data_IF_340834063908
#
_entry.id   IF_340834063908
#
_cell.length_a   1.000
_cell.length_b   1.000
_cell.length_c   1.000
_cell.angle_alpha   90.00
_cell.angle_beta   90.00
_cell.angle_gamma   90.00
#
_symmetry.space_group_name_H-M   'P 1'
#
loop_
_entity.id
_entity.type
_entity.pdbx_description
1 polymer ?
#
# COMPACT_ATOMS: atom_id res chain seq x y z
N UNK A 1 8.31 19.91 -5.26
CA UNK A 1 9.86 19.63 -5.08
C UNK A 1 10.47 18.51 -4.59
N UNK A 2 11.70 17.63 -5.70
CA UNK A 2 12.20 16.43 -5.46
C UNK A 2 12.41 16.43 -3.70
N UNK A 3 13.05 17.38 -3.11
CA UNK A 3 13.52 17.40 -1.62
C UNK A 3 12.26 17.01 -0.80
N UNK A 4 11.10 16.98 -1.01
CA UNK A 4 10.03 16.27 -0.05
C UNK A 4 9.74 14.97 0.02
N UNK A 5 10.25 14.33 -1.19
CA UNK A 5 10.35 12.39 -1.64
C UNK A 5 10.53 12.02 0.14
N UNK A 6 11.99 12.28 0.31
CA UNK A 6 12.51 11.15 1.03
C UNK A 6 11.68 11.06 2.50
N UNK A 7 10.84 12.24 3.30
CA UNK A 7 10.42 11.95 4.01
C UNK A 7 8.98 11.38 4.32
N UNK A 8 8.65 10.76 2.97
CA UNK A 8 7.26 10.72 3.15
C UNK A 8 7.08 9.00 3.20
N UNK A 9 7.36 8.61 4.01
CA UNK A 9 6.97 7.08 4.91
C UNK A 9 5.73 7.14 5.40
N UNK A 10 5.26 5.84 5.34
CA UNK A 10 3.81 5.03 5.77
C UNK A 10 4.26 4.10 6.85
N UNK A 11 3.51 4.11 7.98
CA UNK A 11 3.87 3.44 9.20
C UNK A 11 3.22 1.91 8.63
N UNK A 12 4.28 0.80 9.20
CA UNK A 12 3.11 -0.36 9.17
C UNK A 12 1.72 -0.59 9.32
N UNK A 13 1.51 0.21 10.39
CA UNK A 13 0.23 0.11 10.97
C UNK A 13 -0.71 0.59 9.88
N UNK A 14 -0.54 1.86 9.31
CA UNK A 14 -2.01 2.43 8.16
C UNK A 14 -0.77 1.36 7.05
N UNK A 15 -0.34 0.75 7.17
CA UNK A 15 -0.16 0.27 5.51
C UNK A 15 -1.19 -1.24 5.63
N UNK A 16 -1.37 -2.24 6.82
CA UNK A 16 -2.20 -2.75 7.18
C UNK A 16 -3.31 -1.93 7.12
N UNK A 17 -3.66 -1.11 8.14
CA UNK A 17 -5.11 -0.94 8.05
C UNK A 17 -5.53 -0.48 6.36
N UNK A 18 -4.92 0.29 5.70
CA UNK A 18 -5.15 0.41 4.64
C UNK A 18 -5.31 -0.86 3.41
N UNK A 19 -4.43 -2.03 3.83
CA UNK A 19 -5.15 -3.47 3.15
C UNK A 19 -6.19 -3.98 3.49
N UNK A 20 -6.31 -4.04 4.80
CA UNK A 20 -8.00 -4.57 5.88
C UNK A 20 -9.08 -4.02 5.05
N UNK A 21 -9.04 -3.01 4.34
CA UNK A 21 -9.86 -2.38 4.04
C UNK A 21 -10.35 -2.75 2.22
N UNK A 22 -9.26 -3.39 1.99
CA UNK A 22 -9.25 -3.92 0.43
C UNK A 22 -10.12 -5.08 0.21
N UNK A 23 -11.50 -5.15 -0.62
CA UNK A 23 -12.11 -6.53 -0.82
C UNK A 23 -13.73 -6.36 0.28
N UNK A 24 -13.30 -5.05 1.12
CA UNK A 24 -14.85 -4.88 1.66
C UNK A 24 -15.86 -4.18 1.04
N UNK A 25 -16.85 -4.59 1.03
CA UNK A 25 -17.99 -4.05 0.22
C UNK A 25 -18.17 -2.15 0.07
N UNK A 26 -17.76 -1.75 1.41
CA UNK A 26 -18.16 -0.34 1.23
C UNK A 26 -16.38 0.48 0.91
N UNK A 27 -15.06 -0.62 0.72
CA UNK A 27 -14.37 -0.30 0.98
C UNK A 27 -13.43 -0.03 -0.39
N UNK A 28 -12.71 1.11 -0.66
CA UNK A 28 -11.99 1.66 -2.08
C UNK A 28 -12.01 0.49 -2.98
N UNK A 29 -11.84 -0.43 -3.09
CA UNK A 29 -11.93 -1.35 -4.16
C UNK A 29 -12.55 -2.95 -3.72
N UNK A 30 -13.99 -3.16 -3.73
CA UNK A 30 -14.66 -3.95 -3.10
C UNK A 30 -14.29 -5.24 -3.85
N UNK A 31 -13.62 -5.37 -5.04
CA UNK A 31 -13.34 -6.57 -6.13
C UNK A 31 -12.01 -6.84 -5.84
N UNK A 32 -11.52 -6.45 -4.44
CA UNK A 32 -9.69 -7.30 -4.71
C UNK A 32 -9.62 -8.36 -4.42
N UNK A 33 -8.84 -9.29 -5.24
CA UNK A 33 -8.15 -10.63 -4.54
C UNK A 33 -7.26 -10.38 -4.67
N UNK A 34 -6.36 -10.93 -3.65
CA UNK A 34 -5.02 -11.04 -2.86
C UNK A 34 -4.24 -12.20 -3.85
N UNK A 35 -4.80 -12.64 -4.43
CA UNK A 35 -4.40 -13.72 -5.50
C UNK A 35 -4.32 -13.47 -6.98
N UNK A 36 -4.65 -12.46 -7.32
CA UNK A 36 -4.75 -12.10 -8.64
C UNK A 36 -4.52 -10.36 -8.98
N UNK A 37 -5.33 -9.86 -7.80
CA UNK A 37 -4.49 -8.42 -7.77
C UNK A 37 -3.48 -7.58 -7.98
N UNK A 38 -2.83 -6.68 -8.83
CA UNK A 38 -1.80 -6.34 -8.51
C UNK A 38 -1.41 -5.16 -8.07
N UNK A 39 -0.50 -4.61 -7.76
CA UNK A 39 0.06 -3.42 -7.26
C UNK A 39 -0.53 -1.99 -8.04
N UNK A 40 -0.43 -2.11 -9.29
CA UNK A 40 -1.18 -1.27 -10.30
C UNK A 40 -2.48 -1.47 -10.27
N UNK A 41 -3.44 -2.29 -10.11
CA UNK A 41 -4.76 -2.90 -10.08
C UNK A 41 -4.68 -1.41 -8.62
N UNK A 42 -4.67 -1.95 -8.11
CA UNK A 42 -4.61 -1.05 -6.47
C UNK A 42 -4.49 0.09 -6.59
N UNK A 43 -3.32 0.77 -6.99
CA UNK A 43 -2.81 2.31 -7.35
C UNK A 43 -4.06 2.30 -8.03
N UNK A 44 -4.61 2.58 -8.74
CA UNK A 44 -4.97 2.49 -10.19
C UNK A 44 -6.51 2.98 -9.03
N UNK A 45 -7.44 1.76 -8.77
CA UNK A 45 -8.39 1.70 -8.10
C UNK A 45 -8.62 2.70 -6.60
N UNK A 46 -7.86 2.19 -5.89
CA UNK A 46 -7.67 2.98 -4.41
C UNK A 46 -6.89 3.63 -3.93
N UNK A 47 -5.78 3.60 -4.55
CA UNK A 47 -4.91 4.97 -4.03
C UNK A 47 -4.98 5.90 -5.09
N UNK A 48 -4.77 6.05 -6.09
CA UNK A 48 -5.41 7.70 -6.79
C UNK A 48 -6.66 8.17 -6.26
N UNK A 49 -7.53 7.46 -6.37
CA UNK A 49 -8.99 8.36 -5.83
C UNK A 49 -8.78 8.27 -4.52
N UNK A 50 -8.53 7.90 -3.96
CA UNK A 50 -8.52 8.36 -2.12
C UNK A 50 -7.33 9.40 -1.85
N UNK A 51 -6.17 9.86 -2.87
CA UNK A 51 -5.47 10.63 -2.94
C UNK A 51 -5.77 12.22 -3.73
N UNK A 52 -6.88 12.25 -4.36
CA UNK A 52 -7.67 13.03 -4.86
C UNK A 52 -7.72 14.21 -3.99
N UNK A 53 -7.25 15.88 -4.28
CA UNK A 53 -7.07 16.99 -3.41
C UNK A 53 -8.95 17.75 -3.83
N UNK A 54 -9.02 18.58 -2.93
CA UNK A 54 -10.22 19.29 -3.27
C UNK A 54 -10.40 19.72 -4.45
N UNK A 55 -9.16 20.68 -4.70
CA UNK A 55 -9.18 20.95 -6.01
C UNK A 55 -9.21 20.17 -7.06
N UNK A 56 -9.29 19.11 -7.01
CA UNK A 56 -9.28 18.55 -8.28
C UNK A 56 -7.90 18.07 -9.30
N UNK A 57 -6.72 18.53 -8.30
CA UNK A 57 -5.62 17.49 -8.15
C UNK A 57 -5.49 16.31 -7.56
N UNK A 58 -4.20 16.40 -7.51
CA UNK A 58 -3.84 15.09 -6.22
C UNK A 58 -2.63 15.27 -5.39
N UNK A 59 -2.14 14.35 -4.79
CA UNK A 59 -1.33 14.39 -3.92
C UNK A 59 -0.62 13.13 -3.22
N UNK A 60 0.38 12.62 -3.01
CA UNK A 60 0.88 11.40 -2.16
C UNK A 60 -0.11 10.92 -1.25
N UNK A 61 0.00 9.27 -1.33
CA UNK A 61 -2.00 9.32 -0.73
C UNK A 61 -1.04 8.67 1.12
N UNK A 62 0.47 9.64 1.44
CA UNK A 62 0.36 9.50 3.11
C UNK A 62 0.25 10.90 3.12
N UNK A 63 0.27 11.58 2.61
CA UNK A 63 -0.30 12.98 2.53
C UNK A 63 -1.55 13.21 2.80
N UNK A 64 -2.51 12.16 2.69
CA UNK A 64 -3.93 12.38 3.16
C UNK A 64 -4.09 11.60 4.50
N UNK A 65 -3.27 10.89 4.96
CA UNK A 65 -3.60 10.17 6.27
C UNK A 65 -2.78 11.72 7.33
N UNK A 66 -3.27 10.68 8.33
CA UNK A 66 -3.46 11.46 9.92
C UNK A 66 -1.92 11.68 10.23
N UNK A 67 -0.94 12.70 11.19
CA UNK A 67 0.11 12.79 10.74
C UNK A 67 0.81 11.54 11.56
N UNK A 68 -0.32 10.62 12.39
CA UNK A 68 0.68 9.61 12.98
C UNK A 68 0.89 7.94 12.68
N UNK A 69 0.44 8.18 10.80
CA UNK A 69 0.41 7.35 9.95
C UNK A 69 1.30 7.29 8.63
N UNK A 70 1.94 8.83 8.96
CA UNK A 70 3.53 8.99 8.37
C UNK A 70 4.19 9.72 9.17
N UNK A 71 5.37 9.23 7.99
CA UNK A 71 6.97 9.91 9.12
C UNK A 71 8.19 9.32 8.60
N UNK A 72 9.36 10.06 8.64
CA UNK A 72 10.71 9.74 8.45
C UNK A 72 10.73 8.36 7.59
N UNK A 73 10.95 7.64 6.61
CA UNK A 73 10.78 6.39 6.35
C UNK A 73 12.30 5.81 6.93
N UNK A 74 12.45 4.39 7.92
CA UNK A 74 13.21 3.62 8.02
C UNK A 74 14.07 2.97 7.21
N UNK A 75 12.71 2.20 6.27
CA UNK A 75 13.26 1.49 4.96
C UNK A 75 12.47 1.79 3.65
N UNK A 76 13.87 2.06 2.17
CA UNK A 76 12.82 2.03 1.22
C UNK A 76 12.62 0.63 0.90
N UNK A 77 11.49 0.68 -0.05
CA UNK A 77 10.68 -0.96 -0.79
C UNK A 77 11.24 -0.32 -1.89
N UNK A 78 11.27 -1.40 -2.59
CA UNK A 78 11.11 -1.63 -4.06
C UNK A 78 9.95 -2.38 -4.45
N UNK A 79 9.11 -2.33 -5.58
CA UNK A 79 8.24 -3.40 -6.16
C UNK A 79 8.16 -3.12 -7.15
N UNK A 80 7.31 -4.14 -8.13
CA UNK A 80 6.95 -4.27 -9.76
C UNK A 80 5.65 -3.73 -9.99
N UNK A 81 4.82 -2.91 -10.52
CA UNK A 81 3.22 -2.73 -10.93
C UNK A 81 2.87 -4.21 -10.98
N UNK A 82 3.31 -4.56 -11.56
CA UNK A 82 2.79 -5.84 -12.12
C UNK A 82 2.76 -7.24 -11.07
N UNK A 83 3.42 -6.82 -9.81
CA UNK A 83 3.51 -8.29 -9.06
C UNK A 83 2.18 -7.56 -8.09
N UNK A 84 1.84 -8.93 -7.38
CA UNK A 84 0.83 -8.93 -6.47
C UNK A 84 0.85 -7.76 -5.17
N UNK A 85 -0.54 -7.17 -4.89
CA UNK A 85 -0.14 -6.42 -4.21
C UNK A 85 0.01 -7.22 -2.12
N UNK A 86 -0.46 -7.92 -2.28
CA UNK A 86 -0.49 -9.18 -1.48
C UNK A 86 1.54 -9.35 -1.34
N UNK A 87 1.63 -9.49 -2.44
CA UNK A 87 3.60 -10.02 -1.99
C UNK A 87 4.26 -8.85 -1.25
N UNK A 88 4.01 -7.89 -2.11
CA UNK A 88 3.85 -6.10 -1.19
C UNK A 88 3.90 -6.05 0.54
N UNK A 89 2.55 -6.33 0.90
CA UNK A 89 2.68 -6.27 2.02
C UNK A 89 3.06 -7.48 2.98
N UNK A 90 3.24 -8.79 1.91
CA UNK A 90 3.92 -9.80 2.87
C UNK A 90 5.04 -9.55 3.39
N UNK A 91 6.34 -8.88 2.26
CA UNK A 91 7.47 -8.76 2.46
C UNK A 91 7.75 -7.67 3.07
N UNK A 92 6.88 -6.61 3.46
CA UNK A 92 6.88 -5.21 4.39
C UNK A 92 6.86 -5.94 5.55
N UNK A 93 5.59 -6.80 5.95
CA UNK A 93 5.35 -7.19 7.23
C UNK A 93 6.66 -8.45 7.19
N UNK A 94 7.18 -9.34 6.42
CA UNK A 94 8.25 -10.04 6.91
C UNK A 94 9.73 -9.34 7.54
N UNK A 95 10.13 -8.16 6.43
CA UNK A 95 10.68 -7.10 7.30
C UNK A 95 10.69 -6.98 8.51
N UNK A 96 9.66 -6.54 9.07
CA UNK A 96 8.74 -5.87 10.37
C UNK A 96 9.19 -7.00 11.28
N UNK A 97 9.36 -7.83 10.70
CA UNK A 97 9.11 -9.70 11.75
C UNK A 97 10.68 -9.68 11.74
N UNK A 98 11.49 -9.34 10.91
CA UNK A 98 12.90 -9.91 10.72
C UNK A 98 12.87 -11.43 10.32
N UNK A 99 12.35 -11.03 8.98
CA UNK A 99 11.95 -12.66 7.92
C UNK A 99 12.79 -12.65 6.85
N UNK A 100 13.53 -13.38 6.63
CA UNK A 100 14.47 -13.56 5.14
C UNK A 100 13.03 -13.95 4.16
N UNK A 101 11.74 -14.51 4.51
CA UNK A 101 10.43 -15.25 3.49
C UNK A 101 9.22 -14.53 4.22
N UNK A 102 8.38 -14.27 2.99
CA UNK A 102 7.06 -13.74 3.05
C UNK A 102 5.84 -14.70 2.67
N UNK A 103 6.56 -16.16 2.42
CA UNK A 103 5.14 -17.07 1.61
C UNK A 103 4.12 -17.26 3.32
N UNK A 104 4.39 -17.68 4.03
CA UNK A 104 3.36 -18.00 5.46
C UNK A 104 3.04 -16.79 5.64
N UNK A 105 3.50 -15.04 5.63
CA UNK A 105 2.80 -14.12 6.03
C UNK A 105 1.63 -14.00 4.82
N UNK A 106 1.47 -13.83 3.58
CA UNK A 106 1.30 -13.73 2.42
C UNK A 106 -0.26 -15.05 2.51
N UNK A 107 0.01 -16.20 3.14
CA UNK A 107 -1.26 -17.08 3.15
C UNK A 107 -1.88 -16.74 4.60
N UNK A 108 -1.55 -15.76 5.34
CA UNK A 108 -2.12 -15.30 6.76
C UNK A 108 -2.65 -14.00 6.03
N UNK A 109 -2.15 -13.52 5.59
CA UNK A 109 -2.85 -12.00 4.97
C UNK A 109 -4.37 -12.42 4.42
N UNK A 110 -3.93 -13.15 2.95
CA UNK A 110 -4.87 -13.44 2.03
C UNK A 110 -5.82 -14.39 2.69
N UNK A 111 -5.55 -15.75 3.59
CA UNK A 111 -6.67 -16.33 4.84
C UNK A 111 -7.66 -15.16 5.84
N UNK A 112 -6.93 -13.33 5.55
CA UNK A 112 -7.71 -12.99 6.32
C UNK A 112 -7.80 -12.83 7.95
N UNK A 113 -6.17 -13.14 8.16
CA UNK A 113 -5.65 -13.43 9.75
C UNK A 113 -4.67 -12.69 10.17
N UNK A 114 -5.08 -11.30 9.57
CA UNK A 114 -4.63 -9.86 9.92
C UNK A 114 -4.59 -9.27 11.59
N UNK A 115 -5.22 -10.23 12.10
CA UNK A 115 -5.26 -9.72 13.66
C UNK A 115 -4.39 -10.51 14.22
N UNK A 116 -3.59 -10.96 13.95
CA UNK A 116 -3.05 -12.14 14.27
C UNK A 116 -1.35 -11.65 14.61
N UNK A 117 -1.41 -11.44 12.74
CA UNK A 117 -0.47 -10.63 12.62
C UNK A 117 -0.04 -9.08 13.16
N UNK A 118 -1.41 -8.50 13.10
CA UNK A 118 -1.12 -7.26 13.76
C UNK A 118 -0.65 -7.30 15.39
N UNK A 119 -1.55 -7.94 16.50
CA UNK A 119 -1.12 -8.54 17.37
C UNK A 119 0.29 -9.19 17.70
N UNK A 120 0.56 -9.66 16.93
CA UNK A 120 2.32 -10.32 17.32
C UNK A 120 3.35 -8.86 16.71
N UNK A 121 2.81 -8.23 15.99
CA UNK A 121 3.57 -6.95 15.65
C UNK A 121 3.58 -5.88 16.66
N UNK A 122 2.78 -5.35 17.31
CA UNK A 122 2.21 -4.93 18.52
C UNK A 122 3.45 -5.29 19.71
N UNK A 123 3.32 -6.39 19.92
CA UNK A 123 3.96 -6.98 20.67
C UNK A 123 5.32 -6.45 20.91
N UNK A 124 6.01 -6.58 19.73
CA UNK A 124 7.06 -6.26 19.03
C UNK A 124 7.72 -4.48 18.80
N UNK A 125 6.78 -3.54 19.18
CA UNK A 125 6.72 -2.13 18.81
C UNK A 125 6.89 -2.21 17.49
N UNK A 126 6.75 -2.98 16.42
CA UNK A 126 6.91 -2.85 15.07
C UNK A 126 5.96 -2.21 14.56
N UNK A 127 4.50 -1.79 14.83
CA UNK A 127 3.54 -1.09 14.21
C UNK A 127 4.08 0.11 13.40
N UNK A 128 4.84 0.86 14.04
CA UNK A 128 5.50 2.18 14.09
C UNK A 128 6.48 2.30 12.65
N UNK A 129 7.29 1.04 12.84
CA UNK A 129 7.64 1.47 11.48
C UNK A 129 7.75 2.12 10.75
N UNK A 130 8.14 2.64 9.98
CA UNK A 130 8.26 3.71 8.71
C UNK A 130 8.64 2.80 7.21
N UNK A 131 7.98 3.00 6.52
CA UNK A 131 8.44 2.24 4.96
C UNK A 131 8.40 3.54 4.18
N UNK A 132 9.53 3.71 2.82
CA UNK A 132 9.18 4.64 1.53
C UNK A 132 8.74 3.44 0.47
N UNK A 133 7.52 3.80 0.38
CA UNK A 133 7.01 2.44 -1.02
C UNK A 133 6.60 3.10 -2.08
N UNK A 134 7.26 3.66 -3.15
CA UNK A 134 6.80 5.00 -4.08
C UNK A 134 5.12 4.58 -4.68
N UNK A 135 4.18 3.82 -4.49
CA UNK A 135 2.87 3.75 -4.88
C UNK A 135 2.21 4.50 -3.43
N UNK A 136 2.39 4.96 -2.31
CA UNK A 136 2.03 5.65 -1.62
C UNK A 136 2.66 7.12 -1.16
N UNK A 137 4.32 6.89 -1.73
CA UNK A 137 4.85 8.31 -1.43
C UNK A 137 5.26 9.04 -2.23
N UNK A 138 4.83 8.33 -3.61
CA UNK A 138 4.72 9.47 -4.68
C UNK A 138 3.05 9.56 -4.81
N UNK A 139 3.02 10.74 -5.33
CA UNK A 139 1.82 11.48 -6.11
C UNK A 139 1.79 10.70 -7.03
N UNK A 140 0.86 9.63 -7.18
CA UNK A 140 0.50 8.61 -8.54
C UNK A 140 -0.33 9.68 -9.67
N UNK A 141 -1.01 10.46 -8.95
CA UNK A 141 -1.03 11.53 -10.46
C UNK A 141 -0.56 12.18 -11.23
N UNK A 142 0.63 12.24 -10.81
CA UNK A 142 2.08 12.79 -11.18
C UNK A 142 2.03 12.28 -12.65
N UNK A 143 1.96 11.04 -12.60
CA UNK A 143 2.60 9.83 -13.96
C UNK A 143 1.36 9.24 -14.65
N UNK A 144 0.26 8.91 -14.09
CA UNK A 144 -0.42 7.99 -14.50
C UNK A 144 -1.88 8.51 -14.79
N UNK A 145 -2.29 10.33 -13.92
CA UNK A 145 -3.82 10.87 -14.15
C UNK A 145 -3.13 11.82 -15.70
N UNK A 146 -4.18 10.93 -16.54
CA UNK A 146 -3.97 11.96 -18.11
C UNK A 146 -3.66 11.26 -19.62
N UNK A 147 -3.88 9.68 -18.84
CA UNK A 147 -3.73 8.80 -20.38
C UNK A 147 -3.47 7.09 -19.56
N UNK A 148 -3.84 6.23 -20.40
CA UNK A 148 -3.71 5.02 -20.41
C UNK A 148 -3.21 4.24 -21.29
N UNK A 149 -1.61 5.13 -21.88
CA UNK A 149 -0.98 4.74 -23.38
C UNK A 149 -1.04 3.45 -23.46
N UNK A 150 -1.07 2.24 -22.62
CA UNK A 150 -0.84 0.78 -22.40
C UNK A 150 -1.82 0.43 -22.92
N UNK A 151 -3.40 0.69 -22.81
CA UNK A 151 -4.34 0.14 -22.85
C UNK A 151 -4.61 -0.77 -21.65
N UNK A 152 -3.85 -0.56 -20.45
CA UNK A 152 -4.30 -1.83 -19.74
C UNK A 152 -5.57 -2.07 -18.53
N UNK A 153 -5.75 -3.15 -19.44
CA UNK A 153 -7.71 -3.32 -18.53
C UNK A 153 -6.41 -4.07 -17.31
N UNK A 154 -8.01 -3.31 -16.14
CA UNK A 154 -7.66 -3.66 -14.96
C UNK A 154 -7.64 -5.91 -14.67
N UNK A 155 -6.72 -6.23 -14.02
CA UNK A 155 -7.10 -7.63 -13.89
C UNK A 155 -8.26 -8.23 -13.61
N UNK A 156 -9.10 -7.83 -12.71
CA UNK A 156 -10.44 -8.45 -12.36
C UNK A 156 -11.94 -7.77 -12.94
N UNK A 157 -11.49 -6.20 -13.23
CA UNK A 157 -13.13 -5.58 -14.25
C UNK A 157 -12.58 -5.23 -15.66
N UNK A 158 -11.64 -6.18 -16.02
CA UNK A 158 -11.29 -5.48 -17.41
C UNK A 158 -11.33 -4.26 -18.04
#
# INVERSE_FOLDING_TARGET
TVEVLPGRGITLEALLDFYETLGESSGPMPHYKPEVSTTNDVVRQAIIPRSRTADGGGAAYVDMLPPQSAGEPEVMVTHTWTGLFLDLVAAVVADARGRDEYDSIAAQLSGGDCARLRSSLEKRGMLGRTYWICAFSVSQHDGICGSNPDHACDTVTG
#
